data_IF_131942615269
#
_entry.id   IF_131942615269
#
_cell.length_a   1.000
_cell.length_b   1.000
_cell.length_c   1.000
_cell.angle_alpha   90.00
_cell.angle_beta   90.00
_cell.angle_gamma   90.00
#
_symmetry.space_group_name_H-M   'P 1'
#
loop_
_entity.id
_entity.type
_entity.pdbx_description
1 polymer ?
#
# COMPACT_ATOMS: atom_id res chain seq x y z
N UNK A 1 68.64 30.95 -12.78
CA UNK A 1 67.27 31.35 -12.52
C UNK A 1 66.51 29.71 -13.13
N UNK A 2 66.35 28.27 -12.53
CA UNK A 2 65.80 27.25 -13.36
C UNK A 2 64.09 27.26 -12.91
N UNK A 3 63.32 27.34 -13.85
CA UNK A 3 61.90 27.20 -13.94
C UNK A 3 61.37 26.02 -13.52
N UNK A 4 60.84 25.96 -12.62
CA UNK A 4 59.94 24.84 -11.80
C UNK A 4 58.38 24.20 -13.02
N UNK A 5 58.55 23.54 -13.48
CA UNK A 5 56.92 23.39 -14.34
C UNK A 5 56.09 23.04 -13.31
N UNK A 6 55.36 24.07 -13.50
CA UNK A 6 54.05 23.54 -12.91
C UNK A 6 53.32 22.74 -13.17
N UNK A 7 52.97 22.15 -12.43
CA UNK A 7 52.29 20.53 -12.44
C UNK A 7 50.60 20.54 -12.24
N UNK A 8 50.07 21.04 -13.43
CA UNK A 8 49.08 21.49 -13.82
C UNK A 8 47.49 20.12 -13.75
N UNK A 9 48.73 19.04 -13.44
CA UNK A 9 47.67 17.66 -13.46
C UNK A 9 47.44 17.42 -12.19
N UNK A 10 47.77 17.99 -11.04
CA UNK A 10 46.99 17.36 -9.75
C UNK A 10 45.61 17.75 -9.40
N UNK A 11 44.94 19.58 -10.05
CA UNK A 11 44.02 19.37 -9.53
C UNK A 11 42.91 19.00 -10.10
N UNK A 12 43.12 18.44 -11.55
CA UNK A 12 42.40 17.65 -11.88
C UNK A 12 41.71 16.69 -11.87
N UNK A 13 42.94 16.08 -10.88
CA UNK A 13 42.30 14.36 -11.02
C UNK A 13 41.48 14.31 -9.87
N UNK A 14 42.14 15.29 -8.65
CA UNK A 14 41.04 15.57 -7.78
C UNK A 14 39.22 16.24 -7.46
N UNK A 15 39.44 17.03 -8.60
CA UNK A 15 37.94 17.66 -9.08
C UNK A 15 37.37 16.27 -9.88
N UNK A 16 37.46 15.08 -10.17
CA UNK A 16 36.75 13.83 -10.93
C UNK A 16 36.68 13.09 -10.55
N UNK A 17 37.71 12.73 -8.61
CA UNK A 17 37.05 11.98 -7.68
C UNK A 17 35.96 12.33 -6.97
N UNK A 18 36.27 13.69 -6.87
CA UNK A 18 34.98 14.49 -6.10
C UNK A 18 33.80 14.46 -6.81
N UNK A 19 33.50 14.53 -8.50
CA UNK A 19 32.08 14.33 -8.96
C UNK A 19 31.69 12.92 -9.24
N UNK A 20 33.01 11.83 -9.47
CA UNK A 20 32.43 10.46 -9.19
C UNK A 20 31.74 10.00 -7.94
N UNK A 21 32.26 10.64 -6.86
CA UNK A 21 31.71 10.51 -5.42
C UNK A 21 30.24 10.63 -5.34
N UNK A 22 30.18 12.14 -5.58
CA UNK A 22 29.17 12.49 -5.88
C UNK A 22 27.69 11.63 -6.64
N UNK A 23 28.46 11.73 -7.72
CA UNK A 23 27.53 10.54 -8.87
C UNK A 23 27.04 9.12 -8.07
N UNK A 24 27.98 8.83 -7.37
CA UNK A 24 27.53 7.43 -6.52
C UNK A 24 26.22 7.61 -5.32
N UNK A 25 26.09 8.32 -5.09
CA UNK A 25 25.52 8.95 -4.08
C UNK A 25 24.09 8.85 -4.79
N UNK A 26 23.45 7.46 -5.84
CA UNK A 26 22.21 7.12 -6.06
C UNK A 26 21.14 7.38 -5.25
N UNK A 27 20.18 8.74 -5.34
CA UNK A 27 19.73 9.27 -4.05
C UNK A 27 18.79 8.13 -4.15
N UNK A 28 18.83 7.39 -2.52
CA UNK A 28 17.87 5.88 -2.81
C UNK A 28 16.43 6.47 -2.66
N UNK A 29 16.01 6.43 -3.72
CA UNK A 29 14.53 7.25 -3.47
C UNK A 29 13.77 5.82 -3.27
N UNK A 30 12.95 6.40 -1.67
CA UNK A 30 11.89 5.60 -1.29
C UNK A 30 10.66 5.65 -1.96
N UNK A 31 10.29 4.57 -2.54
CA UNK A 31 8.79 4.16 -3.38
C UNK A 31 7.81 4.69 -2.05
N UNK A 32 6.89 5.42 -2.62
CA UNK A 32 5.68 6.02 -1.80
C UNK A 32 4.18 4.92 -1.76
N UNK A 33 3.78 4.94 -0.53
CA UNK A 33 2.40 4.49 -0.52
C UNK A 33 1.58 5.07 0.16
N UNK A 34 0.49 5.30 -0.41
CA UNK A 34 -0.47 5.84 0.32
C UNK A 34 -1.08 4.77 1.32
N UNK A 35 -1.55 5.76 2.55
CA UNK A 35 -2.99 4.99 3.54
C UNK A 35 -3.93 5.56 2.63
N UNK A 36 -4.70 4.15 2.26
CA UNK A 36 -6.12 4.81 1.35
C UNK A 36 -7.22 4.39 2.40
N UNK A 37 -8.51 4.94 1.55
CA UNK A 37 -9.77 4.56 2.55
C UNK A 37 -10.52 4.11 1.71
N UNK A 38 -11.46 3.12 1.94
CA UNK A 38 -12.32 2.61 1.84
C UNK A 38 -13.88 2.71 2.01
N UNK A 39 -14.69 3.67 1.62
CA UNK A 39 -15.70 4.04 2.65
C UNK A 39 -16.82 3.22 2.82
N UNK A 40 -17.82 3.75 4.00
CA UNK A 40 -18.35 2.25 4.36
C UNK A 40 -19.46 2.47 3.28
N UNK A 41 -20.01 3.33 2.74
CA UNK A 41 -20.97 3.00 1.70
C UNK A 41 -20.65 1.99 0.92
N UNK A 42 -19.38 2.24 0.25
CA UNK A 42 -18.89 0.75 -1.14
C UNK A 42 -19.05 -0.07 0.11
N UNK A 43 -18.06 -0.50 0.89
CA UNK A 43 -17.99 -1.77 1.87
C UNK A 43 -19.26 -2.62 2.23
N UNK A 44 -19.98 -1.51 2.05
CA UNK A 44 -21.33 -2.23 2.71
C UNK A 44 -22.17 -2.84 1.84
N UNK A 45 -22.72 -1.79 0.52
CA UNK A 45 -22.78 -2.73 -0.54
C UNK A 45 -22.09 -3.63 -1.06
N UNK A 46 -21.08 -3.85 -1.54
CA UNK A 46 -20.22 -5.68 -1.54
C UNK A 46 -20.92 -6.56 -0.71
N UNK A 47 -20.51 -5.62 1.02
CA UNK A 47 -21.45 -7.30 1.82
C UNK A 47 -22.53 -7.09 2.08
N UNK A 48 -23.43 -6.71 1.61
CA UNK A 48 -24.98 -7.07 1.78
C UNK A 48 -25.02 -8.11 0.32
N UNK A 49 -23.99 -8.09 -0.48
CA UNK A 49 -24.37 -8.96 -1.53
C UNK A 49 -24.08 -10.06 -0.96
N UNK A 50 -25.26 -11.34 -1.26
CA UNK A 50 -24.81 -12.84 -1.00
C UNK A 50 -23.43 -13.73 -1.68
N UNK A 51 -23.52 -12.59 -2.63
CA UNK A 51 -22.27 -13.84 -3.81
C UNK A 51 -21.13 -12.99 -3.50
N UNK A 52 -20.49 -12.06 -2.79
CA UNK A 52 -19.62 -11.56 -2.67
C UNK A 52 -18.60 -12.54 -1.67
N UNK A 53 -17.46 -12.83 -2.44
CA UNK A 53 -16.37 -13.71 -1.50
C UNK A 53 -15.52 -12.65 -0.94
N UNK A 54 -15.09 -12.06 -1.32
CA UNK A 54 -13.28 -11.37 -1.35
C UNK A 54 -13.27 -10.35 -2.35
N UNK A 55 -12.31 -9.60 -1.57
CA UNK A 55 -11.95 -8.11 -2.32
C UNK A 55 -10.39 -8.42 -2.80
N UNK A 56 -9.91 -8.32 -4.37
CA UNK A 56 -8.79 -8.27 -4.44
C UNK A 56 -8.28 -6.76 -4.63
N UNK A 57 -7.01 -6.39 -4.17
CA UNK A 57 -6.65 -4.75 -4.00
C UNK A 57 -5.11 -5.28 -4.85
N UNK A 58 -5.37 -4.76 -6.35
CA UNK A 58 -4.52 -3.94 -6.97
C UNK A 58 -3.92 -2.56 -6.88
N UNK A 59 -2.14 -2.68 -7.30
CA UNK A 59 -1.42 -1.06 -6.84
C UNK A 59 -1.89 -0.51 -8.30
N UNK A 60 -2.33 0.93 -7.92
CA UNK A 60 -2.67 1.71 -8.74
C UNK A 60 -1.88 2.88 -8.92
N UNK A 61 -1.13 3.75 -9.71
CA UNK A 61 -0.89 4.99 -9.89
C UNK A 61 -1.38 5.62 -10.54
N UNK A 62 -1.79 7.06 -9.95
CA UNK A 62 -2.72 7.87 -10.58
C UNK A 62 -1.71 8.68 -12.34
N UNK A 63 -0.50 8.54 -11.73
CA UNK A 63 0.78 9.49 -12.62
C UNK A 63 1.66 8.73 -12.69
N UNK A 64 2.22 7.78 -13.79
CA UNK A 64 3.28 6.85 -13.53
C UNK A 64 5.03 7.45 -14.10
N UNK A 65 4.06 9.11 -14.27
CA UNK A 65 5.85 9.96 -14.33
C UNK A 65 5.82 10.87 -13.51
N UNK A 66 5.10 11.05 -12.28
CA UNK A 66 5.17 11.54 -11.28
C UNK A 66 5.60 10.75 -10.38
N UNK A 67 6.87 10.19 -9.77
CA UNK A 67 7.38 9.31 -9.03
C UNK A 67 7.20 10.67 -7.23
N UNK A 68 7.19 11.31 -7.49
CA UNK A 68 6.34 11.80 -5.65
C UNK A 68 4.95 11.29 -5.24
N UNK A 69 4.13 11.07 -6.34
CA UNK A 69 2.75 10.74 -5.96
C UNK A 69 2.70 8.97 -5.63
N UNK A 70 2.16 8.87 -4.27
CA UNK A 70 2.26 7.88 -4.01
C UNK A 70 0.94 6.55 -5.03
N UNK A 71 1.65 5.61 -4.83
CA UNK A 71 0.77 4.35 -5.19
C UNK A 71 -0.37 4.14 -4.32
N UNK A 72 -1.59 3.86 -4.63
CA UNK A 72 -2.79 3.37 -4.53
C UNK A 72 -3.32 2.77 -4.65
N UNK A 73 -4.71 1.99 -4.00
CA UNK A 73 -5.06 0.87 -4.26
C UNK A 73 -6.45 0.85 -5.39
N UNK A 74 -6.67 -0.05 -6.29
CA UNK A 74 -8.11 -0.35 -6.84
C UNK A 74 -8.96 -1.59 -6.40
N UNK A 75 -10.17 -1.63 -5.88
CA UNK A 75 -10.18 -2.90 -5.47
C UNK A 75 -11.41 -3.57 -6.26
N UNK A 76 -10.43 -5.27 -7.02
CA UNK A 76 -12.05 -6.10 -7.53
C UNK A 76 -12.45 -6.70 -6.37
N UNK A 77 -13.65 -7.13 -7.16
CA UNK A 77 -14.80 -7.64 -5.92
C UNK A 77 -15.01 -9.12 -6.98
N UNK A 78 -14.24 -10.39 -5.92
CA UNK A 78 -14.82 -11.68 -6.22
C UNK A 78 -16.34 -12.23 -5.50
N UNK A 79 -16.65 -12.85 -6.95
CA UNK A 79 -17.88 -13.47 -6.21
C UNK A 79 -17.38 -15.13 -5.52
N UNK A 80 -18.01 -16.20 -4.91
CA UNK A 80 -17.77 -17.33 -4.80
C UNK A 80 -17.54 -18.29 -5.66
N UNK A 81 -17.95 -17.96 -7.10
CA UNK A 81 -17.29 -18.77 -8.41
C UNK A 81 -15.96 -18.49 -8.66
N UNK A 82 -15.26 -16.81 -8.29
CA UNK A 82 -14.12 -16.91 -8.58
C UNK A 82 -14.47 -15.63 -9.64
N UNK A 83 -15.26 -14.86 -10.28
CA UNK A 83 -15.33 -13.94 -11.17
C UNK A 83 -15.63 -12.79 -10.42
N UNK A 84 -14.77 -11.40 -11.29
CA UNK A 84 -15.15 -10.09 -10.76
C UNK A 84 -16.70 -9.70 -11.12
N UNK A 85 -17.37 -9.17 -10.16
CA UNK A 85 -18.70 -8.17 -10.04
C UNK A 85 -18.33 -6.54 -10.80
N UNK A 86 -17.21 -6.54 -10.50
CA UNK A 86 -16.66 -5.01 -10.89
C UNK A 86 -15.41 -5.07 -12.07
N UNK A 87 -15.73 -6.07 -12.93
CA UNK A 87 -14.27 -6.17 -13.89
C UNK A 87 -14.13 -4.70 -14.01
N UNK A 88 -15.04 -3.82 -14.92
CA UNK A 88 -14.90 -2.92 -16.01
C UNK A 88 -14.28 -1.65 -15.34
N UNK A 89 -15.26 -1.50 -14.25
CA UNK A 89 -14.85 -0.17 -13.15
C UNK A 89 -14.51 -0.77 -11.41
N UNK A 90 -13.61 -1.44 -11.64
CA UNK A 90 -12.77 -1.06 -10.42
C UNK A 90 -13.01 -0.12 -9.08
N UNK A 91 -13.25 -0.52 -7.96
CA UNK A 91 -13.15 0.72 -6.74
C UNK A 91 -11.74 1.36 -6.80
N UNK A 92 -11.89 2.80 -7.01
CA UNK A 92 -10.41 3.58 -6.88
C UNK A 92 -10.65 3.93 -5.31
N UNK A 93 -9.39 3.75 -4.61
CA UNK A 93 -9.70 3.85 -3.22
C UNK A 93 -9.28 4.83 -3.17
N UNK A 94 -9.68 6.39 -2.46
CA UNK A 94 -9.34 7.30 -2.24
C UNK A 94 -8.26 7.10 -1.14
N UNK A 95 -7.19 8.31 -1.07
CA UNK A 95 -6.30 8.83 0.12
C UNK A 95 -6.75 8.83 1.19
N UNK A 96 -6.76 8.22 2.41
CA UNK A 96 -7.05 8.53 3.92
C UNK A 96 -6.85 10.08 4.55
N UNK A 97 -5.97 10.41 4.48
CA UNK A 97 -5.48 11.52 5.08
C UNK A 97 -3.76 12.05 3.64
N UNK A 98 -3.59 12.73 4.13
CA UNK A 98 -2.26 13.26 3.52
C UNK A 98 -0.95 12.56 3.96
N UNK A 99 -1.13 11.66 5.08
CA UNK A 99 -0.12 11.06 5.21
C UNK A 99 0.60 9.59 4.00
N UNK A 100 1.89 9.98 4.04
CA UNK A 100 2.59 9.18 2.65
C UNK A 100 3.55 8.54 3.92
N UNK A 101 3.11 7.09 3.72
CA UNK A 101 3.96 5.98 4.65
C UNK A 101 5.24 5.78 3.61
N UNK A 102 6.78 6.03 4.13
CA UNK A 102 7.72 5.79 3.31
C UNK A 102 8.36 4.44 3.66
N UNK A 103 8.08 3.36 3.06
CA UNK A 103 8.64 1.97 3.17
C UNK A 103 10.01 2.05 2.80
N UNK A 104 11.03 1.64 3.41
CA UNK A 104 12.45 1.73 3.33
C UNK A 104 13.16 -0.16 2.87
N UNK A 105 13.90 -0.30 1.72
CA UNK A 105 14.48 -1.70 2.01
C UNK A 105 13.70 -2.48 0.70
N UNK A 106 14.09 -3.83 0.39
CA UNK A 106 13.52 -4.52 -0.54
C UNK A 106 11.98 -4.83 -0.32
N UNK A 107 11.48 -4.55 -1.35
CA UNK A 107 9.43 -5.28 -1.37
C UNK A 107 9.14 -5.63 -2.22
N UNK A 108 8.37 -6.87 -2.40
CA UNK A 108 7.64 -7.71 -3.29
C UNK A 108 6.11 -7.20 -3.53
N UNK A 109 5.78 -6.43 -4.73
CA UNK A 109 4.91 -5.55 -5.04
C UNK A 109 3.65 -7.02 -5.58
N UNK A 110 2.56 -6.79 -4.81
CA UNK A 110 1.32 -8.05 -5.52
C UNK A 110 0.15 -7.75 -5.26
N UNK A 111 -0.64 -8.82 -6.15
CA UNK A 111 -1.93 -7.85 -5.28
C UNK A 111 -1.79 -8.39 -4.14
N UNK A 112 -3.16 -7.67 -3.24
CA UNK A 112 -3.26 -8.24 -1.88
C UNK A 112 -4.83 -8.77 -2.01
N UNK A 113 -4.89 -9.27 -0.89
CA UNK A 113 -6.67 -9.89 -0.73
C UNK A 113 -7.08 -9.74 0.53
N UNK A 114 -8.73 -9.63 0.37
CA UNK A 114 -9.43 -9.60 1.86
C UNK A 114 -10.56 -10.48 1.81
N UNK A 115 -10.90 -11.13 2.77
CA UNK A 115 -12.41 -11.96 2.42
C UNK A 115 -13.21 -10.72 3.10
N UNK A 116 -14.43 -11.32 2.59
CA UNK A 116 -15.57 -10.72 3.15
C UNK A 116 -15.57 -10.87 4.79
N UNK A 117 -15.24 -12.64 5.31
CA UNK A 117 -15.40 -13.42 6.49
C UNK A 117 -14.35 -11.75 7.09
N UNK A 118 -12.64 -11.94 6.67
CA UNK A 118 -12.33 -10.86 7.27
C UNK A 118 -12.53 -9.39 7.81
N UNK A 119 -13.34 -8.77 6.55
CA UNK A 119 -13.90 -7.08 6.60
C UNK A 119 -15.31 -7.70 7.66
N UNK A 120 -16.02 -9.07 7.44
CA UNK A 120 -16.98 -8.76 8.48
C UNK A 120 -16.65 -8.53 10.21
N UNK A 121 -15.26 -9.34 10.12
CA UNK A 121 -15.00 -9.45 11.69
C UNK A 121 -14.33 -8.24 12.02
N UNK A 122 -13.65 -7.19 11.11
CA UNK A 122 -13.13 -6.20 11.64
C UNK A 122 -14.68 -5.06 11.55
N UNK A 123 -15.82 -4.90 11.01
CA UNK A 123 -16.60 -4.59 10.99
C UNK A 123 -17.81 -4.57 12.01
N UNK A 124 -17.69 -5.98 13.02
CA UNK A 124 -18.57 -6.35 13.43
C UNK A 124 -18.42 -6.38 14.97
N UNK A 125 -19.06 -6.40 16.04
CA UNK A 125 -18.62 -6.42 17.57
C UNK A 125 -19.03 -7.69 17.80
N UNK A 126 -18.42 -8.18 19.13
CA UNK A 126 -18.46 -9.60 19.67
C UNK A 126 -19.99 -9.58 19.65
N UNK A 127 -20.87 -9.46 19.99
CA UNK A 127 -22.17 -9.35 20.07
C UNK A 127 -22.81 -10.04 18.18
N UNK A 128 -22.42 -9.62 17.44
CA UNK A 128 -22.12 -10.08 15.69
C UNK A 128 -22.94 -8.71 15.85
N UNK A 129 -23.38 -7.73 16.21
CA UNK A 129 -23.64 -5.94 15.71
C UNK A 129 -22.79 -5.39 14.61
N UNK A 130 -23.18 -4.86 13.52
CA UNK A 130 -22.02 -4.31 12.90
C UNK A 130 -21.99 -2.34 13.70
N UNK A 131 -20.61 -2.43 13.49
CA UNK A 131 -19.90 -1.05 14.49
C UNK A 131 -20.50 -0.04 13.16
N UNK A 132 -20.65 1.03 14.12
CA UNK A 132 -20.78 2.47 13.79
C UNK A 132 -19.36 3.05 13.10
N UNK A 133 -18.77 2.88 11.94
CA UNK A 133 -17.60 3.76 11.28
C UNK A 133 -18.12 4.65 9.75
N UNK A 134 -17.03 5.26 9.34
CA UNK A 134 -17.17 6.10 8.29
C UNK A 134 -16.04 5.51 7.17
N UNK A 135 -15.41 4.58 7.81
CA UNK A 135 -14.21 3.90 6.23
C UNK A 135 -13.35 2.79 7.16
N UNK A 136 -13.32 1.75 6.19
CA UNK A 136 -11.63 1.20 6.67
C UNK A 136 -10.75 2.00 6.01
N UNK A 137 -9.70 2.05 6.74
CA UNK A 137 -8.33 2.58 6.26
C UNK A 137 -7.43 1.34 6.65
N UNK A 138 -6.76 1.68 4.87
CA UNK A 138 -5.69 0.32 4.63
C UNK A 138 -4.11 1.24 4.71
N UNK A 139 -3.38 0.65 5.77
CA UNK A 139 -2.05 1.55 6.05
C UNK A 139 -1.14 0.73 5.54
N UNK A 140 -0.30 0.97 4.47
CA UNK A 140 0.71 0.21 3.96
C UNK A 140 1.67 -0.63 5.28
N UNK A 141 2.06 -2.06 4.96
CA UNK A 141 3.36 -2.06 5.75
C UNK A 141 4.46 -3.81 5.04
N UNK A 142 5.18 -3.84 5.24
CA UNK A 142 6.09 -4.58 4.53
C UNK A 142 5.88 -5.77 5.72
N UNK A 143 5.58 -6.94 5.46
CA UNK A 143 5.70 -8.30 5.99
C UNK A 143 7.02 -9.07 6.21
N UNK A 144 7.42 -8.87 7.03
CA UNK A 144 8.87 -9.04 7.65
C UNK A 144 9.11 -10.35 6.98
N UNK A 145 8.19 -11.85 7.12
CA UNK A 145 8.26 -12.72 6.69
C UNK A 145 8.95 -13.23 5.05
N UNK A 146 8.08 -12.33 4.46
CA UNK A 146 8.52 -12.61 2.97
C UNK A 146 8.49 -11.11 2.13
N UNK A 147 8.31 -10.06 2.79
CA UNK A 147 8.71 -9.02 2.07
C UNK A 147 7.94 -8.13 1.50
N UNK A 148 6.65 -9.29 1.36
CA UNK A 148 5.30 -8.47 0.28
C UNK A 148 4.61 -7.16 0.87
N UNK A 149 5.01 -6.74 0.33
CA UNK A 149 3.45 -5.41 0.67
C UNK A 149 2.10 -6.09 0.90
N UNK A 150 1.69 -5.09 2.46
CA UNK A 150 0.00 -6.08 2.63
C UNK A 150 -0.40 -4.12 3.40
N UNK A 151 -1.42 -4.08 3.79
CA UNK A 151 -2.23 -3.12 4.19
C UNK A 151 -2.51 -3.79 5.54
N UNK A 152 -2.43 -3.12 6.62
CA UNK A 152 -3.11 -3.08 7.93
C UNK A 152 -4.38 -2.62 7.66
N UNK A 153 -5.44 -3.17 8.16
CA UNK A 153 -6.90 -3.08 8.11
C UNK A 153 -7.48 -2.12 9.55
N UNK A 154 -7.78 -1.12 9.29
CA UNK A 154 -8.24 -0.32 10.18
C UNK A 154 -9.93 0.22 9.98
N UNK A 155 -10.51 0.78 10.97
CA UNK A 155 -11.98 0.91 11.64
C UNK A 155 -11.56 2.73 11.84
N UNK A 156 -11.86 3.63 10.94
CA UNK A 156 -12.65 4.77 11.15
C UNK A 156 -13.76 5.61 11.95
N UNK A 157 -13.83 6.13 12.08
CA UNK A 157 -15.06 7.28 12.81
C UNK A 157 -14.39 8.44 13.17
N UNK A 158 -15.08 9.37 12.66
CA UNK A 158 -15.08 10.56 12.96
C UNK A 158 -13.60 11.31 13.10
N UNK A 159 -12.63 10.36 12.06
CA UNK A 159 -11.28 10.88 11.71
C UNK A 159 -10.36 9.99 12.36
N UNK A 160 -11.13 9.43 13.63
CA UNK A 160 -10.28 8.29 14.62
C UNK A 160 -10.58 7.09 14.63
N UNK A 161 -9.37 6.21 14.80
CA UNK A 161 -9.01 4.90 14.22
C UNK A 161 -9.61 4.46 15.91
N UNK A 162 -10.90 3.32 15.47
CA UNK A 162 -11.47 2.54 16.55
C UNK A 162 -10.56 1.45 16.95
N UNK A 163 -10.27 1.13 17.52
CA UNK A 163 -9.86 0.05 18.42
C UNK A 163 -10.99 -1.43 18.07
N UNK A 164 -10.98 -2.45 17.26
CA UNK A 164 -11.57 -3.15 17.11
C UNK A 164 -11.32 -4.56 17.21
N UNK A 165 -9.92 -4.73 17.97
CA UNK A 165 -9.75 -6.01 18.48
C UNK A 165 -10.09 -6.21 19.90
N UNK A 166 -10.50 -7.64 19.39
CA UNK A 166 -11.19 -8.51 20.73
C UNK A 166 -10.27 -9.74 20.87
N UNK A 167 -11.12 -10.64 21.28
CA UNK A 167 -10.21 -11.91 21.48
C UNK A 167 -10.20 -12.85 20.58
N UNK A 168 -10.87 -12.93 19.20
CA UNK A 168 -11.17 -13.65 18.70
C UNK A 168 -10.79 -12.71 17.25
N UNK A 169 -10.55 -11.44 17.01
CA UNK A 169 -10.20 -10.36 16.11
C UNK A 169 -8.91 -9.94 16.62
N UNK A 170 -7.59 -10.51 16.40
CA UNK A 170 -6.11 -10.01 16.24
C UNK A 170 -5.66 -8.95 15.05
N UNK A 171 -4.93 -8.03 15.21
CA UNK A 171 -4.95 -6.90 13.30
C UNK A 171 -4.98 -8.14 12.50
N UNK A 172 -5.88 -7.48 11.94
CA UNK A 172 -6.19 -8.01 10.28
C UNK A 172 -5.51 -7.27 9.18
N UNK A 173 -4.64 -7.78 8.50
CA UNK A 173 -3.66 -7.57 7.33
C UNK A 173 -4.35 -8.03 6.13
N UNK A 174 -4.60 -7.00 5.15
CA UNK A 174 -4.43 -8.23 3.74
C UNK A 174 -3.30 -9.13 3.43
N UNK A 175 -3.63 -9.80 2.28
CA UNK A 175 -2.76 -11.24 2.62
C UNK A 175 -2.27 -10.98 0.96
N UNK A 176 -1.06 -11.84 1.06
CA UNK A 176 -0.52 -11.63 -0.84
C UNK A 176 -1.57 -12.58 -1.44
N UNK A 177 -1.95 -12.06 -2.59
CA UNK A 177 -2.42 -13.03 -3.44
C UNK A 177 -1.61 -13.77 -4.33
N UNK A 178 -2.37 -14.74 -4.08
CA UNK A 178 -1.26 -16.23 -4.76
C UNK A 178 -1.44 -15.71 -6.53
N UNK A 179 -0.71 -15.65 -7.26
CA UNK A 179 -0.64 -15.81 -8.72
C UNK A 179 -1.66 -16.53 -9.42
N UNK A 180 -2.51 -15.83 -10.30
CA UNK A 180 -3.48 -16.58 -11.19
C UNK A 180 -2.82 -17.84 -11.46
N UNK A 181 -4.07 -19.35 -11.08
CA UNK A 181 -3.65 -20.01 -12.10
C UNK A 181 -4.37 -20.63 -12.76
N UNK A 182 -3.57 -20.94 -14.54
CA UNK A 182 -3.98 -21.33 -15.40
C UNK A 182 -4.46 -22.65 -15.07
#
# INVERSE_FOLDING_TARGET
MKKRPLNFLKPIAIASAVCLFFAMTSCKQATRFAQVKYTAAQVNYWLDSSTTDSFIFQFYSPQVDDVKKPYQLVSYILDTAGNYLNPVHPDTLAIAKDTLINLTGPVVLGNNYLTKKAIKAVISTDSGKKRDYDYLVFTPKILASNQHLVYAIGLVKNGQLINYADGDTQDIDSNPSPPAKM
#
